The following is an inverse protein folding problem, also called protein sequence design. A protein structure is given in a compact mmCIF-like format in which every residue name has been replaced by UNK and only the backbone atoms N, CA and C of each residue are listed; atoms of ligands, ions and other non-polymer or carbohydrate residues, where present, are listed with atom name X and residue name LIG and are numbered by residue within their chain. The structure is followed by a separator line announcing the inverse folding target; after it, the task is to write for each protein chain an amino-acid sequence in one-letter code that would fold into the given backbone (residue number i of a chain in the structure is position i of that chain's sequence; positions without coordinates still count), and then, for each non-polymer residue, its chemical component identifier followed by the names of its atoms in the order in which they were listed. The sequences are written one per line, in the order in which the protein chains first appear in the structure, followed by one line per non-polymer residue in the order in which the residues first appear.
data_IF_622113305729
#
_entry.id   IF_622113305729
#
_cell.length_a   1.000
_cell.length_b   1.000
_cell.length_c   1.000
_cell.angle_alpha   90.00
_cell.angle_beta   90.00
_cell.angle_gamma   90.00
#
_symmetry.space_group_name_H-M   'P 1'
#
loop_
_entity.id
_entity.type
_entity.pdbx_description
1 polymer ?
#
# COMPACT_ATOMS: atom_id res chain seq x y z
N UNK A 1 8.82 28.81 -10.34
CA UNK A 1 8.17 28.09 -9.51
C UNK A 1 7.12 26.54 -10.05
N UNK A 2 8.44 25.97 -10.43
CA UNK A 2 8.18 24.52 -10.97
C UNK A 2 8.35 23.25 -10.34
N UNK A 3 8.91 23.33 -9.61
CA UNK A 3 9.83 22.06 -9.29
C UNK A 3 8.96 21.54 -7.80
N UNK A 4 7.83 21.68 -7.21
CA UNK A 4 7.42 21.40 -5.90
C UNK A 4 6.41 20.09 -6.82
N UNK A 5 6.23 20.44 -7.27
CA UNK A 5 4.87 19.26 -7.43
C UNK A 5 5.55 18.26 -8.44
N UNK A 6 6.55 18.22 -9.45
CA UNK A 6 7.00 17.36 -9.42
C UNK A 6 7.57 16.22 -8.67
N UNK A 7 7.86 16.87 -7.51
CA UNK A 7 8.96 15.56 -6.91
C UNK A 7 7.44 15.29 -6.24
N UNK A 8 6.42 15.61 -5.53
CA UNK A 8 5.27 14.84 -5.06
C UNK A 8 4.61 14.04 -5.95
N UNK A 9 4.82 14.20 -7.08
CA UNK A 9 3.84 13.10 -8.58
C UNK A 9 4.77 12.26 -8.49
N UNK A 10 6.25 12.39 -8.24
CA UNK A 10 7.37 11.43 -8.82
C UNK A 10 7.35 10.57 -7.45
N UNK A 11 6.87 10.86 -6.46
CA UNK A 11 6.95 10.36 -5.49
C UNK A 11 6.02 9.32 -5.01
N UNK A 12 4.78 9.93 -5.28
CA UNK A 12 2.93 9.84 -5.46
C UNK A 12 3.26 8.14 -6.35
N UNK A 13 3.74 8.07 -7.49
CA UNK A 13 3.73 7.23 -8.57
C UNK A 13 4.51 5.99 -8.29
N UNK A 14 5.75 6.59 -7.14
CA UNK A 14 6.66 4.99 -6.18
C UNK A 14 5.60 4.95 -5.46
N UNK A 15 5.32 5.12 -4.84
CA UNK A 15 4.33 4.68 -3.40
C UNK A 15 3.31 3.59 -3.70
N UNK A 16 2.49 4.19 -5.32
CA UNK A 16 1.18 3.21 -5.69
C UNK A 16 1.86 2.56 -6.15
N UNK A 17 2.79 2.40 -7.11
CA UNK A 17 3.63 1.00 -7.55
C UNK A 17 3.78 0.09 -6.34
N UNK A 18 4.32 0.57 -5.50
CA UNK A 18 4.85 -0.23 -4.41
C UNK A 18 4.07 -0.83 -3.78
N UNK A 19 2.94 -0.15 -3.18
CA UNK A 19 1.58 -0.66 -2.63
C UNK A 19 0.55 -2.06 -3.00
N UNK A 20 0.60 -1.07 -4.83
CA UNK A 20 -0.40 -2.04 -5.29
C UNK A 20 -0.36 -2.94 -6.44
N UNK A 21 1.40 -2.41 -6.67
CA UNK A 21 1.29 -3.17 -8.18
C UNK A 21 2.47 -4.61 -7.43
N UNK A 22 3.63 -3.96 -6.75
CA UNK A 22 4.93 -4.84 -6.51
C UNK A 22 4.39 -6.02 -5.36
N UNK A 23 4.91 -7.40 -6.19
CA UNK A 23 5.19 -8.15 -5.43
C UNK A 23 6.18 -8.64 -4.59
N UNK A 24 5.51 -9.10 -3.55
CA UNK A 24 6.54 -8.80 -1.97
C UNK A 24 6.73 -9.83 -1.14
N UNK A 25 7.82 -10.69 -1.40
CA UNK A 25 7.87 -12.09 -0.36
C UNK A 25 7.34 -11.92 1.05
N UNK A 26 7.66 -10.74 2.10
CA UNK A 26 7.56 -11.02 2.98
C UNK A 26 6.20 -10.24 3.69
N UNK A 27 5.31 -10.01 2.42
CA UNK A 27 3.81 -10.28 2.69
C UNK A 27 3.59 -11.64 1.93
N UNK A 28 3.78 -12.61 1.64
CA UNK A 28 3.36 -13.20 0.93
C UNK A 28 3.27 -13.40 -0.69
N UNK A 29 4.16 -12.47 -1.50
CA UNK A 29 4.23 -12.71 -2.64
C UNK A 29 2.82 -12.05 -3.48
N UNK A 30 1.96 -11.00 -2.74
CA UNK A 30 0.73 -10.53 -2.77
C UNK A 30 1.51 -9.00 -2.90
N UNK A 31 0.81 -7.70 -3.32
CA UNK A 31 1.01 -6.23 -2.72
C UNK A 31 0.84 -6.27 -1.85
N UNK A 32 1.50 -4.98 -0.65
CA UNK A 32 1.80 -4.56 0.88
C UNK A 32 -0.12 -4.18 0.88
N UNK A 33 -0.45 -3.62 0.06
CA UNK A 33 -2.25 -3.00 0.13
C UNK A 33 -3.23 -4.00 0.65
N UNK A 34 -2.91 -5.21 0.08
CA UNK A 34 -3.72 -6.44 -0.21
C UNK A 34 -3.95 -7.04 1.59
N UNK A 35 -2.22 -7.73 1.70
CA UNK A 35 -2.13 -7.53 3.04
C UNK A 35 -2.91 -7.15 3.97
N UNK A 36 -2.80 -5.65 4.22
CA UNK A 36 -2.43 -4.56 4.94
C UNK A 36 -4.39 -4.84 5.05
N UNK A 37 -5.05 -4.60 4.17
CA UNK A 37 -7.00 -4.94 3.62
C UNK A 37 -7.35 -6.29 4.54
N UNK A 38 -6.54 -7.37 4.30
CA UNK A 38 -6.89 -8.55 4.51
C UNK A 38 -6.36 -8.28 6.67
N UNK A 39 -5.29 -7.83 6.87
CA UNK A 39 -5.11 -7.35 8.28
C UNK A 39 -6.38 -6.61 9.06
N UNK A 40 -6.85 -5.40 8.49
CA UNK A 40 -8.01 -4.85 8.88
C UNK A 40 -9.34 -5.45 8.93
N UNK A 41 -9.30 -5.67 8.25
CA UNK A 41 -10.50 -6.96 8.12
C UNK A 41 -10.72 -8.47 8.80
N UNK A 42 -9.54 -8.61 9.31
CA UNK A 42 -9.42 -9.77 10.96
C UNK A 42 -9.62 -8.81 11.91
N UNK A 43 -9.07 -7.58 11.88
CA UNK A 43 -9.71 -6.72 13.10
C UNK A 43 -10.59 -6.00 13.93
N UNK A 44 -11.48 -5.90 12.86
CA UNK A 44 -12.87 -5.45 12.29
C UNK A 44 -13.95 -6.90 13.02
N UNK A 45 -13.47 -8.28 12.34
CA UNK A 45 -14.22 -9.01 13.11
C UNK A 45 -13.66 -9.44 14.41
N UNK A 46 -12.52 -9.66 14.63
CA UNK A 46 -12.49 -9.60 15.90
C UNK A 46 -12.92 -8.57 16.74
N UNK A 47 -12.91 -7.27 16.37
CA UNK A 47 -13.35 -6.19 17.61
C UNK A 47 -15.23 -6.24 17.35
N UNK A 48 -15.82 -6.90 16.31
CA UNK A 48 -17.04 -7.53 16.16
C UNK A 48 -17.89 -8.42 16.93
N UNK A 49 -16.77 -9.49 17.62
CA UNK A 49 -17.03 -10.27 18.38
C UNK A 49 -17.01 -10.18 19.85
#
# INVERSE_FOLDING_TARGET
MEAWWSNELATARRIDWFNHRRLYEYCGDVPPAELEAAYYAQRERAAAS
#
